data_IF_431987547909
#
_entry.id   IF_431987547909
#
_cell.length_a   1.000
_cell.length_b   1.000
_cell.length_c   1.000
_cell.angle_alpha   90.00
_cell.angle_beta   90.00
_cell.angle_gamma   90.00
#
_symmetry.space_group_name_H-M   'P 1'
#
loop_
_entity.id
_entity.type
_entity.pdbx_description
1 polymer ?
#
# COMPACT_ATOMS: atom_id res chain seq x y z
N UNK A 1 11.93 24.44 -51.66
CA UNK A 1 10.39 24.45 -51.56
C UNK A 1 10.13 23.33 -50.62
N UNK A 2 10.02 24.20 -49.16
CA UNK A 2 9.03 23.02 -47.94
C UNK A 2 7.97 23.11 -47.84
N UNK A 3 6.65 21.78 -48.04
CA UNK A 3 5.56 21.38 -47.80
C UNK A 3 5.33 21.63 -46.35
N UNK A 4 4.15 23.04 -45.97
CA UNK A 4 4.37 22.93 -44.76
C UNK A 4 3.21 22.17 -44.77
N UNK A 5 3.15 21.32 -43.35
CA UNK A 5 2.15 20.20 -43.28
C UNK A 5 0.91 21.44 -42.24
N UNK A 6 -0.41 20.72 -42.70
CA UNK A 6 -1.89 21.03 -42.14
C UNK A 6 -1.81 20.63 -40.88
N UNK A 7 -2.24 21.39 -39.88
CA UNK A 7 -2.27 20.99 -38.66
C UNK A 7 -3.92 20.40 -38.78
N UNK A 8 -3.93 19.07 -38.25
CA UNK A 8 -4.72 18.10 -37.98
C UNK A 8 -5.59 18.25 -36.95
N UNK A 9 -6.55 19.26 -37.23
CA UNK A 9 -7.78 19.80 -36.18
C UNK A 9 -8.59 18.40 -35.93
N UNK A 10 -7.33 17.73 -34.48
CA UNK A 10 -8.13 16.67 -33.95
C UNK A 10 -9.26 17.27 -32.71
N UNK A 11 -10.18 17.78 -33.23
CA UNK A 11 -11.44 18.17 -32.04
C UNK A 11 -10.89 17.47 -30.55
N UNK A 12 -9.85 17.74 -29.89
CA UNK A 12 -9.44 17.14 -28.44
C UNK A 12 -11.32 17.14 -27.81
N UNK A 13 -11.93 16.56 -27.84
CA UNK A 13 -12.61 16.17 -26.89
C UNK A 13 -12.56 16.71 -25.26
N UNK A 14 -13.04 17.46 -25.21
CA UNK A 14 -13.07 18.00 -23.47
C UNK A 14 -13.35 17.04 -22.66
N UNK A 15 -14.42 16.16 -23.28
CA UNK A 15 -14.94 15.31 -22.66
C UNK A 15 -13.75 14.14 -22.32
N UNK A 16 -13.14 14.26 -22.96
CA UNK A 16 -11.83 12.75 -22.67
C UNK A 16 -10.73 13.44 -22.19
N UNK A 17 -10.20 14.86 -21.92
CA UNK A 17 -9.49 14.76 -20.49
C UNK A 17 -10.24 14.77 -19.26
N UNK A 18 -11.53 15.20 -18.70
CA UNK A 18 -12.38 15.23 -17.70
C UNK A 18 -12.39 13.25 -17.36
N UNK A 19 -12.43 12.93 -18.61
CA UNK A 19 -12.76 11.16 -17.79
C UNK A 19 -11.69 10.53 -17.55
N UNK A 20 -10.58 10.95 -16.97
CA UNK A 20 -9.30 10.44 -17.12
C UNK A 20 -8.86 10.74 -16.30
N UNK A 21 -9.07 11.43 -15.13
CA UNK A 21 -8.76 12.00 -13.79
C UNK A 21 -9.41 12.20 -12.21
N UNK A 22 -10.58 11.40 -12.35
CA UNK A 22 -11.34 11.40 -11.13
C UNK A 22 -12.49 10.29 -10.85
N UNK A 23 -12.22 9.15 -11.06
CA UNK A 23 -13.17 7.84 -10.94
C UNK A 23 -12.16 7.11 -10.06
N UNK A 24 -11.33 7.03 -9.23
CA UNK A 24 -10.40 6.73 -7.86
C UNK A 24 -11.74 5.47 -7.35
N UNK A 25 -11.65 4.42 -7.50
CA UNK A 25 -12.76 3.64 -7.29
C UNK A 25 -13.02 3.90 -5.54
N UNK A 26 -14.27 4.67 -5.50
CA UNK A 26 -14.65 4.77 -3.94
C UNK A 26 -16.06 3.70 -4.54
N UNK A 27 -15.22 2.47 -4.27
CA UNK A 27 -16.02 1.00 -4.02
C UNK A 27 -14.94 0.11 -3.50
N UNK A 28 -15.68 -0.43 -2.12
CA UNK A 28 -14.71 -0.85 -1.22
C UNK A 28 -13.61 -2.10 -1.97
N UNK A 29 -12.96 -1.27 -2.00
CA UNK A 29 -11.14 -1.77 -2.72
C UNK A 29 -11.11 -3.61 -1.78
N UNK A 30 -11.73 -4.55 -2.03
CA UNK A 30 -11.02 -5.49 -0.83
C UNK A 30 -9.75 -5.74 -1.34
N UNK A 31 -9.16 -5.26 0.32
CA UNK A 31 -7.69 -5.30 0.23
C UNK A 31 -6.84 -6.70 0.44
N UNK A 32 -6.20 -6.95 -0.64
CA UNK A 32 -5.79 -8.43 -1.01
C UNK A 32 -4.52 -8.43 0.46
N UNK A 33 -5.07 -9.47 1.01
CA UNK A 33 -3.86 -9.92 2.44
C UNK A 33 -2.38 -10.61 1.80
N UNK A 34 -2.16 -10.76 0.80
CA UNK A 34 -1.11 -11.39 -0.45
C UNK A 34 -0.26 -10.20 -0.68
N UNK A 35 -0.97 -8.84 -1.02
CA UNK A 35 -0.34 -8.18 -1.98
C UNK A 35 1.67 -7.33 -0.64
N UNK A 36 2.30 -7.27 -1.69
CA UNK A 36 3.60 -7.37 -1.45
C UNK A 36 3.64 -5.76 -0.62
N UNK A 37 5.04 -6.25 0.48
CA UNK A 37 5.10 -5.29 1.68
C UNK A 37 5.87 -3.95 0.73
N UNK A 38 5.57 -3.49 0.05
CA UNK A 38 6.21 -1.94 0.18
C UNK A 38 5.81 -0.70 0.17
N UNK A 39 4.06 -0.68 1.48
CA UNK A 39 3.61 0.39 1.31
C UNK A 39 4.06 1.58 1.88
N UNK A 40 4.02 1.02 3.30
CA UNK A 40 5.33 1.51 4.32
C UNK A 40 5.92 1.58 5.15
N UNK A 41 7.01 2.43 5.79
CA UNK A 41 8.05 1.23 6.96
C UNK A 41 7.16 2.47 7.94
N UNK A 42 7.90 1.90 9.47
CA UNK A 42 7.37 2.26 10.87
C UNK A 42 8.05 2.29 11.84
N UNK A 43 8.79 2.88 12.83
CA UNK A 43 9.29 3.23 13.66
C UNK A 43 8.77 3.00 15.08
N UNK A 44 9.11 2.24 15.67
CA UNK A 44 8.03 1.74 17.37
C UNK A 44 9.00 1.99 18.48
N UNK A 45 8.77 3.85 18.75
CA UNK A 45 9.68 2.53 20.12
C UNK A 45 8.93 2.59 21.17
N UNK A 46 9.87 1.53 21.76
CA UNK A 46 9.59 0.53 22.69
C UNK A 46 10.79 1.16 24.23
N UNK A 47 9.74 0.60 25.15
CA UNK A 47 10.53 0.59 26.75
C UNK A 47 11.19 -1.00 26.67
N UNK A 48 12.15 -1.02 27.68
CA UNK A 48 12.98 -2.40 27.81
C UNK A 48 11.90 -3.50 27.90
N UNK A 49 10.97 -3.52 28.98
CA UNK A 49 10.15 -4.61 28.83
C UNK A 49 9.65 -5.29 27.54
N UNK A 50 8.68 -4.02 26.92
CA UNK A 50 8.41 -4.43 25.37
C UNK A 50 9.65 -4.79 24.44
N UNK A 51 10.38 -4.71 24.81
CA UNK A 51 11.46 -5.02 23.47
C UNK A 51 12.25 -6.40 23.71
N UNK A 52 12.39 -6.71 25.25
CA UNK A 52 12.75 -8.24 25.80
C UNK A 52 11.60 -9.21 25.37
N UNK A 53 10.33 -8.21 25.38
CA UNK A 53 9.31 -9.55 25.30
C UNK A 53 9.35 -9.72 23.57
N UNK A 54 9.17 -8.69 22.52
CA UNK A 54 9.51 -8.91 21.29
C UNK A 54 10.65 -10.35 20.99
N UNK A 55 11.66 -9.56 21.49
CA UNK A 55 13.02 -10.76 21.23
C UNK A 55 12.30 -12.20 21.75
N UNK A 56 12.12 -12.60 23.13
CA UNK A 56 11.84 -13.94 23.00
C UNK A 56 10.98 -14.54 22.59
N UNK A 57 9.90 -13.75 21.85
CA UNK A 57 8.88 -14.63 20.80
C UNK A 57 9.51 -14.55 19.84
N UNK A 58 10.04 -13.61 19.15
CA UNK A 58 10.92 -13.92 18.18
C UNK A 58 11.69 -15.32 17.91
N UNK A 59 12.44 -15.15 19.08
CA UNK A 59 13.68 -16.68 19.18
C UNK A 59 12.46 -17.61 19.68
N UNK A 60 11.79 -17.66 20.20
CA UNK A 60 11.14 -18.85 20.39
C UNK A 60 9.97 -19.35 19.08
N UNK A 61 9.63 -18.26 18.11
CA UNK A 61 8.93 -19.03 17.01
C UNK A 61 9.84 -18.85 15.62
N UNK A 62 11.22 -18.67 15.98
CA UNK A 62 12.03 -18.43 14.90
C UNK A 62 11.60 -17.30 13.57
N UNK A 63 11.38 -16.36 14.26
CA UNK A 63 10.96 -15.41 13.52
C UNK A 63 11.44 -14.19 13.77
N UNK A 64 11.00 -13.02 12.64
CA UNK A 64 11.64 -11.61 12.77
C UNK A 64 11.26 -11.09 14.13
N UNK A 65 11.13 -9.78 14.16
CA UNK A 65 10.37 -9.26 15.33
C UNK A 65 9.11 -8.51 14.53
N UNK A 66 9.41 -7.78 12.93
CA UNK A 66 8.64 -7.50 12.49
C UNK A 66 7.54 -8.61 11.84
N UNK A 67 7.96 -9.83 12.26
CA UNK A 67 6.80 -11.05 11.80
C UNK A 67 5.79 -11.40 12.90
N UNK A 68 6.38 -11.46 14.08
CA UNK A 68 5.80 -11.23 15.38
C UNK A 68 4.47 -10.28 15.57
N UNK A 69 5.08 -9.13 15.31
CA UNK A 69 3.90 -7.76 15.23
C UNK A 69 3.12 -7.71 14.36
N UNK A 70 3.71 -8.63 13.04
CA UNK A 70 2.37 -8.78 12.01
C UNK A 70 1.54 -9.90 11.87
N UNK A 71 1.97 -11.07 13.38
CA UNK A 71 1.21 -12.23 13.82
C UNK A 71 -0.02 -11.64 14.69
N UNK A 72 0.51 -10.44 15.53
CA UNK A 72 -0.10 -10.07 16.91
C UNK A 72 -1.34 -9.28 16.19
N UNK A 73 -1.17 -8.61 14.99
CA UNK A 73 -2.34 -8.06 14.56
C UNK A 73 -2.98 -8.38 14.23
N UNK A 74 -2.80 -9.54 13.12
CA UNK A 74 -3.51 -10.81 12.48
C UNK A 74 -4.72 -10.90 14.09
N UNK A 75 -3.87 -11.51 15.04
CA UNK A 75 -4.54 -12.38 15.98
C UNK A 75 -5.83 -11.21 16.64
N UNK A 76 -5.03 -10.11 16.20
CA UNK A 76 -6.09 -8.63 17.81
C UNK A 76 -7.54 -8.68 16.26
N UNK A 77 -7.17 -8.74 14.69
CA UNK A 77 -8.47 -8.63 13.94
C UNK A 77 -9.26 -10.22 14.12
N UNK A 78 -8.23 -11.56 14.47
CA UNK A 78 -9.17 -12.68 14.18
C UNK A 78 -10.13 -12.56 15.14
N UNK A 79 -9.66 -12.07 16.79
CA UNK A 79 -10.19 -11.68 17.91
C UNK A 79 -11.51 -11.05 18.51
N UNK A 80 -11.92 -10.48 17.33
CA UNK A 80 -12.63 -9.29 17.32
C UNK A 80 -14.40 -9.97 16.53
#
# INVERSE_FOLDING_TARGET
>A
MIKKREPNKQDLDVNSFINGSNLENSGDSVLNPRAPRKYKNHTLPMNEYEYNLLRDLAEKYGQTHSGIIRYALKQLNDSN
#
